data_IF_297299721384
#
_entry.id   IF_297299721384
#
_cell.length_a   1.000
_cell.length_b   1.000
_cell.length_c   1.000
_cell.angle_alpha   90.00
_cell.angle_beta   90.00
_cell.angle_gamma   90.00
#
_symmetry.space_group_name_H-M   'P 1'
#
loop_
_entity.id
_entity.type
_entity.pdbx_description
1 polymer ?
#
# COMPACT_ATOMS: atom_id res chain seq x y z
N UNK A 1 -3.64 6.30 28.02
CA UNK A 1 -3.98 6.19 26.28
C UNK A 1 -2.65 5.19 25.53
N UNK A 2 -3.20 4.03 24.76
CA UNK A 2 -2.52 3.62 23.63
C UNK A 2 -3.24 3.87 22.60
N UNK A 3 -2.20 4.67 21.29
CA UNK A 3 -3.18 4.62 20.20
C UNK A 3 -2.42 3.67 19.16
N UNK A 4 -3.45 2.73 18.31
CA UNK A 4 -2.68 1.97 17.37
C UNK A 4 -2.20 3.11 15.90
N UNK A 5 -0.84 3.12 15.82
CA UNK A 5 -0.43 3.46 14.62
C UNK A 5 -0.43 2.59 13.40
N UNK A 6 -1.34 2.76 12.65
CA UNK A 6 -1.28 1.47 11.73
C UNK A 6 -1.54 2.73 10.51
N UNK A 7 -1.08 2.38 9.31
CA UNK A 7 -0.92 2.92 8.09
C UNK A 7 0.93 2.98 7.36
N UNK A 8 0.46 3.38 6.30
CA UNK A 8 2.17 4.08 5.40
C UNK A 8 2.47 5.21 5.73
N UNK A 9 3.06 5.68 4.97
CA UNK A 9 3.99 7.14 5.21
C UNK A 9 3.35 7.71 5.15
N UNK A 10 1.89 8.03 4.37
CA UNK A 10 0.91 9.22 4.60
C UNK A 10 0.47 9.40 5.93
N UNK A 11 0.51 8.64 7.26
CA UNK A 11 -0.10 8.85 8.34
C UNK A 11 1.21 8.95 8.95
N UNK A 12 2.49 8.64 9.05
CA UNK A 12 3.59 8.47 9.81
C UNK A 12 3.95 10.03 10.06
N UNK A 13 3.84 11.12 9.43
CA UNK A 13 4.06 12.62 9.76
C UNK A 13 3.16 12.66 11.04
N UNK A 14 2.17 12.56 11.32
CA UNK A 14 0.84 12.94 12.08
C UNK A 14 1.18 12.37 13.45
N UNK A 15 1.60 11.01 13.39
CA UNK A 15 1.80 10.15 14.33
C UNK A 15 3.27 10.45 15.00
N UNK A 16 4.33 10.91 14.37
CA UNK A 16 5.59 11.17 14.82
C UNK A 16 5.09 12.61 15.22
N UNK A 17 4.46 12.95 15.17
CA UNK A 17 4.23 15.09 15.68
C UNK A 17 3.52 13.94 16.99
N UNK A 18 2.88 13.49 17.17
CA UNK A 18 1.78 13.22 18.40
C UNK A 18 3.16 12.41 19.52
N UNK A 19 3.98 11.94 19.14
CA UNK A 19 4.72 11.01 19.79
C UNK A 19 6.02 12.09 20.34
N UNK A 20 6.59 12.68 19.27
CA UNK A 20 7.59 13.89 19.16
C UNK A 20 6.89 15.31 20.65
N UNK A 21 5.32 15.53 20.68
CA UNK A 21 4.53 16.37 21.75
C UNK A 21 4.62 15.76 22.49
N UNK A 22 4.55 14.77 22.79
CA UNK A 22 3.74 13.74 24.14
C UNK A 22 5.32 13.94 24.86
N UNK A 23 6.35 14.17 24.40
CA UNK A 23 7.96 13.73 24.49
C UNK A 23 8.36 15.15 24.94
N UNK A 24 8.10 16.62 24.28
CA UNK A 24 8.05 18.24 24.33
C UNK A 24 7.52 18.24 26.21
N UNK A 25 5.95 17.78 26.25
CA UNK A 25 5.65 18.07 27.28
C UNK A 25 5.32 17.31 28.23
N UNK A 26 6.05 16.30 28.82
CA UNK A 26 6.36 15.05 29.62
C UNK A 26 5.31 14.46 29.95
N UNK A 27 4.46 13.98 29.09
CA UNK A 27 3.03 12.98 28.92
C UNK A 27 3.75 11.70 29.10
N UNK A 28 3.43 11.06 30.43
CA UNK A 28 3.67 10.10 30.35
C UNK A 28 2.87 8.76 30.43
N UNK A 29 1.76 9.32 30.08
CA UNK A 29 0.32 8.20 30.05
C UNK A 29 -0.07 8.38 28.50
N UNK A 30 0.59 8.16 27.56
CA UNK A 30 1.05 8.07 26.20
C UNK A 30 1.45 6.61 25.83
N UNK A 31 1.11 6.32 24.97
CA UNK A 31 1.92 5.14 24.46
C UNK A 31 1.35 4.93 22.69
N UNK A 32 1.96 4.51 22.17
CA UNK A 32 1.63 4.00 20.16
C UNK A 32 2.04 2.67 20.76
N UNK A 33 1.25 1.89 19.96
CA UNK A 33 1.40 0.23 19.12
C UNK A 33 1.53 1.04 17.79
N UNK A 34 2.96 0.58 16.96
CA UNK A 34 3.62 0.91 15.67
C UNK A 34 3.35 -0.36 14.99
N UNK A 35 2.57 0.28 14.36
CA UNK A 35 2.47 -0.85 12.50
C UNK A 35 2.22 -0.50 11.98
N UNK A 36 3.28 0.75 11.42
CA UNK A 36 3.56 1.22 9.84
C UNK A 36 4.58 0.40 9.30
N UNK A 37 4.30 0.44 7.81
CA UNK A 37 4.58 -0.42 6.63
C UNK A 37 5.07 1.11 5.55
N UNK A 38 6.23 0.59 4.54
CA UNK A 38 6.74 1.29 3.88
C UNK A 38 6.49 0.29 2.25
N UNK A 39 6.08 1.45 1.64
CA UNK A 39 5.46 0.86 0.02
C UNK A 39 7.04 0.70 -0.54
N UNK A 40 7.88 1.22 -0.89
CA UNK A 40 9.23 0.64 -1.87
C UNK A 40 9.36 -0.82 -1.40
N UNK A 41 9.72 -1.17 -0.15
CA UNK A 41 10.91 -2.37 0.05
C UNK A 41 9.15 -3.80 -0.15
N UNK A 42 7.91 -3.27 0.19
CA UNK A 42 6.96 -4.19 -0.41
C UNK A 42 6.91 -4.44 -2.00
N UNK A 43 6.47 -3.11 -2.66
CA UNK A 43 7.18 -3.25 -4.34
C UNK A 43 8.29 -4.15 -4.98
N UNK A 44 9.50 -4.04 -4.45
CA UNK A 44 10.80 -4.66 -3.94
C UNK A 44 10.33 -6.19 -4.15
N UNK A 45 9.80 -6.69 -3.27
CA UNK A 45 9.76 -8.24 -2.60
C UNK A 45 8.46 -8.66 -3.82
N UNK A 46 7.75 -8.17 -4.13
CA UNK A 46 6.95 -8.55 -5.24
C UNK A 46 7.35 -8.36 -6.83
N UNK A 47 8.21 -7.11 -6.75
CA UNK A 47 8.99 -7.93 -8.07
C UNK A 47 9.84 -8.63 -8.35
N UNK A 48 10.65 -9.01 -6.85
CA UNK A 48 11.50 -9.84 -6.25
C UNK A 48 11.48 -11.35 -6.76
N UNK A 49 9.60 -11.66 -6.56
CA UNK A 49 9.33 -13.07 -6.74
C UNK A 49 9.07 -13.75 -8.43
N UNK A 50 9.98 -14.68 -8.22
CA UNK A 50 9.80 -15.46 -9.86
C UNK A 50 8.64 -15.68 -10.53
N UNK A 51 7.69 -15.74 -10.15
CA UNK A 51 6.37 -15.73 -10.22
C UNK A 51 5.87 -14.37 -10.90
N UNK A 52 6.00 -13.19 -10.17
CA UNK A 52 5.57 -11.86 -10.15
C UNK A 52 5.01 -11.84 -11.96
N UNK A 53 3.70 -11.22 -11.98
CA UNK A 53 3.41 -11.01 -13.21
C UNK A 53 3.18 -9.58 -13.59
N UNK A 54 3.47 -8.45 -12.25
CA UNK A 54 3.12 -7.04 -12.05
C UNK A 54 4.34 -6.53 -13.65
N UNK A 55 3.52 -5.74 -14.38
CA UNK A 55 4.62 -5.24 -15.71
C UNK A 55 4.61 -3.49 -15.12
N UNK A 56 4.02 -2.65 -14.33
CA UNK A 56 4.37 -1.69 -14.40
C UNK A 56 3.61 -1.39 -12.75
N UNK A 57 3.62 0.32 -12.40
CA UNK A 57 3.02 0.45 -10.85
C UNK A 57 2.25 1.87 -11.36
N UNK A 58 1.47 1.88 -10.72
CA UNK A 58 0.54 3.35 -10.53
C UNK A 58 0.95 3.77 -8.86
N UNK A 59 1.86 4.74 -8.62
CA UNK A 59 2.25 4.83 -6.97
C UNK A 59 1.71 5.82 -6.51
N UNK A 60 1.12 5.65 -5.42
CA UNK A 60 -0.07 6.70 -4.81
C UNK A 60 0.38 7.97 -4.31
N UNK A 61 -0.11 8.74 -4.82
CA UNK A 61 0.57 10.21 -4.58
C UNK A 61 0.41 10.54 -3.62
N UNK A 62 -0.45 10.21 -2.57
CA UNK A 62 -0.43 10.51 -0.94
C UNK A 62 0.70 10.37 -0.68
N UNK A 63 1.38 9.25 -0.66
CA UNK A 63 2.77 8.74 -0.08
C UNK A 63 4.01 9.27 -0.80
N UNK A 64 4.19 9.84 -2.03
CA UNK A 64 5.34 10.58 -2.84
C UNK A 64 5.10 12.06 -2.27
N UNK A 65 3.64 12.47 -1.78
CA UNK A 65 3.71 14.04 -1.15
C UNK A 65 4.44 14.29 -0.24
N UNK A 66 4.33 13.24 0.92
CA UNK A 66 5.57 12.61 2.01
C UNK A 66 6.70 12.68 1.41
N UNK A 67 6.65 11.58 1.09
CA UNK A 67 8.45 10.82 0.87
C UNK A 67 9.32 11.58 -0.11
N UNK A 68 8.22 11.64 -1.36
CA UNK A 68 8.69 11.88 -2.95
C UNK A 68 8.91 10.84 -3.07
N UNK A 69 9.49 10.51 -4.89
CA UNK A 69 9.69 9.80 -5.36
C UNK A 69 11.17 9.14 -5.81
N UNK A 70 12.09 9.23 -5.27
CA UNK A 70 13.33 9.13 -5.50
C UNK A 70 13.97 7.47 -4.78
N UNK A 71 12.95 7.06 -4.18
CA UNK A 71 13.17 5.61 -3.82
C UNK A 71 12.77 4.85 -4.91
N UNK A 72 12.14 4.84 -5.84
CA UNK A 72 11.17 3.97 -6.96
C UNK A 72 12.23 4.32 -8.01
N UNK A 73 13.21 5.27 -8.11
CA UNK A 73 14.03 5.22 -9.19
C UNK A 73 15.02 4.35 -9.59
N UNK A 74 15.62 3.79 -7.96
CA UNK A 74 16.46 2.50 -8.53
C UNK A 74 15.32 1.14 -8.56
N UNK A 75 14.30 0.92 -8.18
CA UNK A 75 13.64 0.41 -8.45
C UNK A 75 13.45 -0.18 -9.75
N UNK A 76 12.29 1.24 -10.28
CA UNK A 76 12.21 0.92 -11.60
C UNK A 76 13.20 0.77 -12.69
N UNK A 77 14.74 0.87 -12.26
CA UNK A 77 15.98 0.53 -12.89
C UNK A 77 16.02 -0.64 -12.96
N UNK A 78 16.52 -1.01 -11.99
CA UNK A 78 16.49 -2.63 -11.39
C UNK A 78 15.70 -3.69 -12.02
N UNK A 79 14.52 -3.15 -11.76
CA UNK A 79 13.54 -4.41 -12.21
C UNK A 79 13.14 -4.06 -13.55
N UNK A 80 13.27 -3.07 -14.37
CA UNK A 80 12.59 -2.61 -15.59
C UNK A 80 11.16 -2.36 -16.05
N UNK A 81 10.84 -2.11 -14.65
CA UNK A 81 9.16 -1.57 -14.61
C UNK A 81 9.07 -0.29 -14.70
N UNK A 82 7.81 0.52 -15.50
CA UNK A 82 7.52 2.05 -15.36
C UNK A 82 6.97 2.13 -13.86
N UNK A 83 7.14 2.97 -13.30
CA UNK A 83 6.47 3.36 -11.79
C UNK A 83 6.08 4.60 -12.49
N UNK A 84 4.43 5.04 -12.55
CA UNK A 84 3.95 6.59 -12.89
C UNK A 84 2.72 6.86 -11.39
N UNK A 85 3.51 7.60 -10.77
CA UNK A 85 3.16 8.82 -9.57
C UNK A 85 2.13 9.63 -9.89
N UNK A 86 0.93 8.81 -9.66
CA UNK A 86 -0.35 9.47 -9.88
C UNK A 86 -1.53 10.13 -8.74
N UNK A 87 -2.02 10.80 -9.14
CA UNK A 87 -3.54 11.11 -8.20
C UNK A 87 -4.69 10.45 -8.17
N UNK A 88 -5.35 10.86 -7.60
CA UNK A 88 -6.55 9.29 -7.23
C UNK A 88 -8.08 9.70 -7.83
N UNK A 89 -8.05 11.17 -8.48
CA UNK A 89 -9.35 11.77 -9.28
C UNK A 89 -9.05 10.61 -10.77
N UNK A 90 -10.42 10.72 -11.66
CA UNK A 90 -10.72 9.96 -12.74
C UNK A 90 -9.29 10.24 -13.29
N UNK A 91 -9.22 11.12 -13.73
CA UNK A 91 -8.43 11.80 -15.32
C UNK A 91 -7.05 11.56 -14.23
N UNK A 92 -6.50 11.61 -13.32
CA UNK A 92 -5.62 11.07 -12.92
C UNK A 92 -4.94 9.80 -13.19
N UNK A 93 -6.08 8.91 -12.82
CA UNK A 93 -5.46 7.09 -13.03
C UNK A 93 -5.33 7.48 -13.87
N UNK A 94 -6.74 7.88 -14.86
CA UNK A 94 -6.23 7.49 -16.58
C UNK A 94 -5.16 7.91 -17.18
N UNK A 95 -4.75 9.38 -16.91
CA UNK A 95 -3.19 9.63 -17.28
C UNK A 95 -2.20 8.71 -16.92
N UNK A 96 -2.15 8.41 -15.34
CA UNK A 96 -1.31 7.44 -15.19
C UNK A 96 -1.48 6.27 -15.93
N UNK A 97 -2.76 5.25 -15.99
CA UNK A 97 -2.58 4.21 -17.05
C UNK A 97 -1.66 4.71 -18.28
N UNK A 98 -2.52 5.91 -19.09
CA UNK A 98 -1.68 6.00 -19.95
C UNK A 98 -0.15 6.31 -20.20
N UNK A 99 0.18 6.63 -19.05
CA UNK A 99 1.45 6.76 -19.45
C UNK A 99 2.23 5.43 -19.00
N UNK A 100 2.00 4.85 -18.24
CA UNK A 100 2.51 3.47 -18.17
C UNK A 100 2.40 2.69 -19.08
N UNK A 101 1.38 2.66 -19.35
CA UNK A 101 0.87 2.27 -20.89
C UNK A 101 2.05 2.40 -22.16
N UNK A 102 2.31 3.81 -22.27
CA UNK A 102 2.89 4.26 -23.20
C UNK A 102 4.58 4.35 -23.05
N UNK A 103 5.65 3.97 -21.74
CA UNK A 103 6.34 3.21 -20.95
C UNK A 103 6.61 1.80 -21.85
N UNK A 104 5.42 1.17 -21.03
CA UNK A 104 5.58 -0.29 -21.81
C UNK A 104 5.74 -0.49 -23.49
N UNK A 105 5.25 0.04 -24.03
CA UNK A 105 5.15 -0.08 -24.97
C UNK A 105 6.27 0.36 -26.24
N UNK A 106 7.20 1.46 -25.43
CA UNK A 106 8.64 2.21 -26.09
C UNK A 106 9.42 1.28 -25.36
N UNK A 107 9.46 0.34 -24.65
CA UNK A 107 10.35 -0.29 -23.55
C UNK A 107 11.33 0.45 -22.63
N UNK A 108 10.05 1.50 -21.86
CA UNK A 108 11.14 2.39 -21.56
C UNK A 108 11.06 1.63 -20.02
N UNK A 109 11.44 1.75 -19.22
CA UNK A 109 11.08 1.89 -17.20
C UNK A 109 11.56 2.74 -16.37
N UNK A 110 11.06 4.04 -16.57
CA UNK A 110 11.45 5.51 -15.69
C UNK A 110 10.37 5.39 -14.51
N UNK A 111 10.50 6.23 -13.85
CA UNK A 111 9.23 6.81 -12.71
C UNK A 111 8.77 8.38 -13.58
N UNK A 112 8.05 8.55 -14.18
CA UNK A 112 7.10 9.78 -14.15
C UNK A 112 6.27 10.16 -13.21
N UNK A 113 5.89 11.67 -12.85
CA UNK A 113 5.28 12.05 -12.24
C UNK A 113 3.99 12.56 -12.60
N UNK A 114 2.77 12.03 -12.48
CA UNK A 114 1.32 12.78 -13.13
C UNK A 114 0.98 13.54 -12.24
N UNK A 115 0.91 13.31 -10.91
CA UNK A 115 0.70 14.10 -9.57
C UNK A 115 1.46 15.54 -9.44
N UNK A 116 1.74 16.16 -10.46
CA UNK A 116 2.80 17.45 -10.20
C UNK A 116 2.47 18.54 -9.43
N UNK A 117 1.30 18.79 -9.19
CA UNK A 117 0.42 19.87 -8.54
C UNK A 117 0.76 19.72 -6.82
N UNK A 118 0.48 18.33 -6.54
CA UNK A 118 1.18 17.69 -5.28
C UNK A 118 2.79 17.16 -4.84
N UNK A 119 3.26 16.32 -5.55
CA UNK A 119 4.34 15.24 -5.48
C UNK A 119 5.43 16.57 -6.18
N UNK A 120 6.35 16.67 -5.40
CA UNK A 120 7.78 17.00 -5.56
C UNK A 120 8.82 15.70 -5.54
N UNK A 121 9.74 15.72 -6.28
CA UNK A 121 11.09 14.96 -6.43
C UNK A 121 11.34 14.39 -4.90
N UNK A 122 11.73 15.27 -4.23
CA UNK A 122 12.29 15.12 -2.85
C UNK A 122 11.04 14.77 -1.84
N UNK A 123 10.02 15.37 -2.20
CA UNK A 123 8.89 15.03 -1.43
C UNK A 123 8.53 16.30 -0.33
N UNK A 124 8.04 16.07 1.10
CA UNK A 124 8.28 16.99 2.25
C UNK A 124 9.32 16.77 3.05
N UNK A 125 10.29 17.89 2.74
CA UNK A 125 11.99 17.81 3.68
C UNK A 125 11.03 17.94 5.59
N UNK A 126 10.41 18.43 5.87
CA UNK A 126 10.26 18.55 6.59
C UNK A 126 9.40 17.54 7.79
N UNK A 127 8.76 17.13 6.79
CA UNK A 127 7.80 15.64 7.11
C UNK A 127 8.88 14.71 7.62
N UNK A 128 9.35 14.25 6.48
CA UNK A 128 10.70 13.04 6.32
C UNK A 128 11.39 12.94 7.86
N UNK A 129 12.47 14.56 7.99
CA UNK A 129 12.86 14.96 8.99
C UNK A 129 12.02 14.49 10.31
N UNK A 130 11.18 14.98 10.44
CA UNK A 130 10.13 14.40 11.70
C UNK A 130 9.86 12.69 12.09
N UNK A 131 9.64 12.03 10.96
CA UNK A 131 9.83 10.92 10.36
C UNK A 131 11.12 10.13 10.71
N UNK A 132 12.26 10.60 10.61
CA UNK A 132 13.53 10.20 10.69
C UNK A 132 13.81 10.47 12.21
N UNK A 133 13.38 11.44 13.04
CA UNK A 133 14.01 11.67 14.09
C UNK A 133 12.96 10.98 15.00
N UNK A 134 12.17 10.51 15.00
CA UNK A 134 10.66 10.08 15.87
C UNK A 134 10.86 7.92 15.52
N UNK A 135 10.98 7.74 14.38
CA UNK A 135 10.75 6.58 13.87
C UNK A 135 12.13 5.82 12.94
N UNK A 136 12.24 4.39 13.33
CA UNK A 136 13.49 3.71 12.54
C UNK A 136 12.94 2.98 11.74
N UNK A 137 13.82 2.55 10.97
CA UNK A 137 13.11 1.38 9.98
C UNK A 137 13.53 0.20 10.63
N UNK A 138 12.53 -0.63 10.68
CA UNK A 138 12.59 -1.95 10.88
C UNK A 138 12.01 -3.29 10.15
N UNK A 139 12.21 -4.49 9.84
CA UNK A 139 11.75 -5.36 9.32
C UNK A 139 10.13 -5.71 9.52
N UNK A 140 8.84 -6.02 8.75
CA UNK A 140 7.81 -6.15 9.58
C UNK A 140 7.33 -7.39 8.31
N UNK A 141 6.08 -8.26 9.20
CA UNK A 141 5.49 -8.73 8.61
C UNK A 141 3.99 -8.83 7.83
N UNK A 142 4.39 -8.65 6.81
CA UNK A 142 3.26 -8.40 6.04
C UNK A 142 2.39 -9.53 5.60
N UNK A 143 0.50 -9.27 6.23
CA UNK A 143 -0.21 -10.27 5.97
C UNK A 143 -0.03 -10.36 4.20
N UNK A 144 0.05 -12.15 3.68
CA UNK A 144 0.04 -12.58 2.62
C UNK A 144 1.20 -12.33 1.87
N UNK A 145 2.35 -11.96 2.36
CA UNK A 145 3.79 -11.46 1.53
C UNK A 145 4.99 -12.20 1.95
N UNK A 146 4.70 -12.08 3.67
CA UNK A 146 5.61 -12.80 4.47
C UNK A 146 6.72 -11.62 5.45
N UNK A 147 7.60 -12.00 5.86
CA UNK A 147 8.62 -11.00 6.48
C UNK A 147 9.42 -10.28 5.48
N UNK A 148 9.58 -8.90 5.37
CA UNK A 148 10.39 -8.11 4.52
C UNK A 148 11.00 -7.06 5.47
N UNK A 149 12.36 -7.58 4.67
CA UNK A 149 13.51 -6.58 5.73
C UNK A 149 13.17 -5.02 5.49
N UNK A 150 13.10 -4.41 6.41
CA UNK A 150 13.56 -2.66 6.17
C UNK A 150 12.08 -2.37 5.45
N UNK A 151 11.13 -2.96 6.05
CA UNK A 151 9.89 -2.62 4.94
C UNK A 151 8.62 -1.78 6.15
N UNK A 152 9.00 -1.39 7.26
CA UNK A 152 8.13 -0.52 8.17
C UNK A 152 8.74 -0.12 9.28
N UNK A 153 8.14 0.64 10.14
CA UNK A 153 8.58 1.83 11.19
C UNK A 153 8.67 1.11 12.63
N UNK A 154 9.43 1.44 13.49
CA UNK A 154 9.50 1.40 14.87
C UNK A 154 9.76 2.53 15.38
N UNK A 155 9.86 2.85 16.64
CA UNK A 155 10.37 4.22 17.45
C UNK A 155 12.14 4.12 17.88
N UNK A 156 12.47 5.15 17.37
CA UNK A 156 13.64 6.10 17.68
C UNK A 156 13.60 5.17 19.19
N UNK A 157 15.29 5.15 19.41
CA UNK A 157 15.92 4.84 20.79
C UNK A 157 15.24 5.87 21.78
N UNK A 158 15.25 6.90 21.77
CA UNK A 158 14.99 7.92 22.00
C UNK A 158 13.34 8.21 22.49
N UNK A 159 12.48 7.69 21.66
CA UNK A 159 11.40 7.56 21.96
C UNK A 159 10.82 6.18 22.42
N UNK A 160 11.64 5.37 22.81
CA UNK A 160 11.27 4.17 23.06
C UNK A 160 10.38 4.07 24.57
N UNK A 161 9.86 4.90 25.68
CA UNK A 161 9.52 5.07 26.29
C UNK A 161 8.07 5.66 25.98
N UNK A 162 7.42 5.07 24.82
CA UNK A 162 6.20 5.70 24.41
C UNK A 162 5.95 4.31 23.81
N UNK A 163 6.78 3.39 23.34
CA UNK A 163 6.61 2.15 22.59
C UNK A 163 5.75 1.29 23.72
N UNK A 164 4.64 0.65 22.85
CA UNK A 164 3.21 -0.08 23.76
C UNK A 164 3.72 -1.47 24.07
N UNK A 165 4.73 -1.82 23.08
CA UNK A 165 4.91 -3.15 22.82
C UNK A 165 5.85 -3.50 24.05
N UNK A 166 6.59 -2.60 24.04
CA UNK A 166 7.71 -3.11 25.29
C UNK A 166 6.73 -2.32 26.54
N UNK A 167 6.13 -1.39 26.81
CA UNK A 167 5.84 -0.72 28.03
C UNK A 167 4.51 -2.13 28.46
N UNK A 168 3.98 -2.61 27.51
CA UNK A 168 2.85 -3.65 28.03
C UNK A 168 3.52 -5.51 27.92
N UNK A 169 4.34 -5.20 27.41
CA UNK A 169 4.91 -6.92 27.09
C UNK A 169 4.22 -7.58 26.40
N UNK A 170 3.86 -7.27 25.44
CA UNK A 170 2.67 -7.70 24.10
C UNK A 170 3.65 -7.80 23.06
N UNK A 171 4.88 -7.87 22.70
CA UNK A 171 6.08 -8.21 21.45
C UNK A 171 5.95 -9.13 20.98
N UNK A 172 5.36 -10.66 21.56
CA UNK A 172 5.28 -11.85 21.35
C UNK A 172 4.14 -12.76 21.13
N UNK A 173 3.06 -11.11 20.85
CA UNK A 173 1.85 -12.34 20.16
C UNK A 173 1.61 -12.20 18.84
N UNK A 174 1.18 -12.70 18.23
CA UNK A 174 1.81 -13.12 17.00
C UNK A 174 -0.51 -13.86 16.59
N UNK A 175 -0.46 -13.03 15.32
CA UNK A 175 -1.66 -13.72 14.98
C UNK A 175 -1.42 -14.43 13.34
N UNK A 176 -2.32 -15.63 13.39
CA UNK A 176 -1.95 -17.00 12.57
C UNK A 176 -2.65 -16.06 11.14
N UNK A 177 -2.19 -16.26 10.23
CA UNK A 177 -2.57 -15.99 9.28
C UNK A 177 -3.37 -17.00 8.35
N UNK A 178 -4.57 -16.72 7.78
CA UNK A 178 -5.50 -17.77 7.32
C UNK A 178 -4.89 -18.50 6.30
N UNK A 179 -4.88 -19.72 6.12
CA UNK A 179 -4.48 -20.77 5.17
C UNK A 179 -4.89 -21.04 3.96
N UNK A 180 -6.13 -20.25 3.72
CA UNK A 180 -6.96 -20.43 2.46
C UNK A 180 -6.47 -19.02 1.74
N UNK A 181 -5.92 -18.03 2.83
CA UNK A 181 -6.10 -16.59 2.07
C UNK A 181 -4.75 -16.67 0.68
N UNK A 182 -5.10 -16.40 -0.74
CA UNK A 182 -4.43 -16.16 -1.85
C UNK A 182 -3.90 -14.78 -2.02
N UNK A 183 -4.16 -13.78 -0.97
CA UNK A 183 -3.75 -12.40 -1.25
C UNK A 183 -2.37 -12.39 -1.79
N UNK A 184 -0.94 -12.88 -1.11
CA UNK A 184 0.06 -13.02 -2.26
C UNK A 184 0.28 -13.07 -3.72
N UNK A 185 -0.91 -13.96 -3.93
CA UNK A 185 -0.84 -14.36 -5.76
C UNK A 185 -1.49 -13.11 -6.33
N UNK A 186 -2.81 -12.70 -5.47
CA UNK A 186 -3.01 -11.83 -6.45
C UNK A 186 -2.24 -10.42 -6.12
N UNK A 187 -1.11 -9.86 -4.99
CA UNK A 187 -0.67 -9.10 -5.24
C UNK A 187 0.39 -9.31 -6.32
N UNK A 188 0.86 -10.37 -6.42
CA UNK A 188 2.08 -10.74 -7.93
C UNK A 188 1.05 -10.61 -9.12
N UNK A 189 0.00 -10.72 -9.29
CA UNK A 189 -0.69 -10.79 -10.90
C UNK A 189 -0.93 -12.10 -11.12
N UNK A 190 -0.56 -13.05 -10.30
CA UNK A 190 -0.57 -14.12 -10.41
C UNK A 190 -2.37 -14.83 -10.69
N UNK A 191 -2.75 -14.83 -9.53
CA UNK A 191 -4.15 -14.91 -9.15
C UNK A 191 -5.35 -13.59 -9.31
N UNK A 192 -6.26 -13.81 -9.30
CA UNK A 192 -7.47 -13.08 -9.44
C UNK A 192 -8.09 -12.79 -8.44
N UNK A 193 -8.65 -12.35 -7.12
CA UNK A 193 -9.52 -11.73 -6.44
C UNK A 193 -10.57 -13.39 -6.17
N UNK A 194 -11.07 -13.25 -7.32
CA UNK A 194 -12.67 -14.23 -7.56
C UNK A 194 -12.01 -15.72 -7.48
N UNK A 195 -10.70 -16.28 -7.55
CA UNK A 195 -9.61 -17.41 -7.54
C UNK A 195 -9.70 -17.97 -5.87
N UNK A 196 -9.72 -16.99 -5.11
CA UNK A 196 -9.75 -17.50 -4.01
C UNK A 196 -10.80 -17.89 -3.60
N UNK A 197 -10.57 -19.19 -2.75
CA UNK A 197 -11.98 -20.16 -2.83
C UNK A 197 -13.12 -19.50 -1.17
N UNK A 198 -12.13 -18.27 -0.28
CA UNK A 198 -13.02 -17.61 0.60
C UNK A 198 -13.41 -16.75 0.16
N UNK A 199 -13.51 -16.10 -1.48
CA UNK A 199 -14.03 -14.66 -2.06
C UNK A 199 -15.27 -15.01 -1.91
N UNK A 200 -15.77 -13.62 -1.05
CA UNK A 200 -17.29 -13.75 -1.53
C UNK A 200 -18.17 -14.41 -0.47
N UNK A 201 -17.68 -15.63 0.26
CA UNK A 201 -18.49 -16.27 0.76
C UNK A 201 -18.04 -16.67 2.56
N UNK A 202 -16.79 -16.40 2.92
CA UNK A 202 -16.02 -16.73 3.89
C UNK A 202 -15.44 -15.71 4.25
N UNK A 203 -14.82 -14.73 3.08
CA UNK A 203 -13.64 -13.41 3.29
C UNK A 203 -14.30 -12.28 2.25
N UNK A 204 -15.16 -11.67 3.08
CA UNK A 204 -16.27 -10.14 2.66
C UNK A 204 -15.63 -8.72 3.47
N UNK A 205 -16.26 -7.71 2.72
CA UNK A 205 -15.73 -6.69 3.45
C UNK A 205 -15.91 -6.56 4.88
N UNK A 206 -16.94 -7.09 5.59
CA UNK A 206 -17.28 -7.05 6.92
C UNK A 206 -16.60 -8.15 7.71
N UNK A 207 -16.20 -9.03 7.17
CA UNK A 207 -15.78 -10.63 7.56
C UNK A 207 -13.99 -10.52 6.63
N UNK A 208 -13.40 -9.73 6.90
CA UNK A 208 -12.47 -9.87 6.13
C UNK A 208 -10.92 -10.67 6.17
N UNK A 209 -10.84 -11.97 5.76
CA UNK A 209 -9.45 -12.98 5.82
C UNK A 209 -8.13 -12.30 5.96
N UNK A 210 -8.11 -11.24 4.61
CA UNK A 210 -6.72 -11.02 3.92
C UNK A 210 -7.01 -9.54 4.10
N UNK A 211 -5.75 -8.75 3.96
CA UNK A 211 -5.09 -7.62 3.93
C UNK A 211 -5.96 -6.90 3.03
N UNK A 212 -5.67 -7.31 1.77
CA UNK A 212 -6.67 -6.62 0.40
C UNK A 212 -8.05 -6.78 0.71
N UNK A 213 -8.69 -7.19 1.92
CA UNK A 213 -10.19 -7.10 1.81
C UNK A 213 -10.21 -6.11 2.95
N UNK A 214 -9.54 -6.15 3.79
CA UNK A 214 -9.66 -4.85 4.89
C UNK A 214 -10.66 -3.43 4.65
N UNK A 215 -9.65 -2.76 3.67
CA UNK A 215 -9.78 -1.65 3.27
C UNK A 215 -10.58 -1.83 1.37
N UNK A 216 -11.05 -0.62 1.86
CA UNK A 216 -12.03 -0.65 0.12
C UNK A 216 -10.91 -0.16 -0.87
N UNK A 217 -9.83 0.03 -0.79
CA UNK A 217 -8.79 0.52 -1.69
C UNK A 217 -7.98 -0.78 -2.10
N UNK A 218 -7.90 -1.58 -1.21
CA UNK A 218 -7.68 -3.01 -1.27
C UNK A 218 -8.06 -3.77 -2.59
N UNK A 219 -7.21 -4.88 -3.29
CA UNK A 219 -7.60 -5.27 -4.50
C UNK A 219 -8.53 -6.39 -4.44
N UNK A 220 -8.99 -6.86 -3.22
CA UNK A 220 -9.84 -8.27 -2.80
C UNK A 220 -11.24 -7.19 -2.94
N UNK A 221 -11.14 -5.57 -1.81
CA UNK A 221 -12.48 -5.17 -1.55
C UNK A 221 -12.83 -4.55 -2.68
N UNK A 222 -12.02 -3.86 -3.57
CA UNK A 222 -12.25 -2.98 -4.85
C UNK A 222 -13.23 -4.06 -6.01
N UNK A 223 -12.41 -5.24 -5.90
CA UNK A 223 -12.59 -6.32 -6.78
C UNK A 223 -14.13 -6.95 -6.77
N UNK A 224 -14.36 -6.86 -5.38
CA UNK A 224 -15.64 -7.56 -4.19
C UNK A 224 -17.24 -6.60 -4.64
N UNK A 225 -16.53 -4.92 -4.56
CA UNK A 225 -17.81 -4.03 -4.86
C UNK A 225 -18.14 -3.71 -6.35
N UNK A 226 -16.89 -4.05 -6.89
CA UNK A 226 -17.69 -3.40 -8.69
C UNK A 226 -17.75 -4.29 -9.89
N UNK A 227 -17.20 -5.71 -8.96
CA UNK A 227 -17.31 -7.22 -10.09
C UNK A 227 -18.93 -7.08 -10.78
N UNK A 228 -20.09 -7.07 -9.98
CA UNK A 228 -21.30 -7.05 -10.28
C UNK A 228 -21.69 -5.62 -11.31
N UNK A 229 -20.91 -4.93 -11.46
CA UNK A 229 -20.96 -3.61 -12.51
C UNK A 229 -21.02 -4.46 -14.08
N UNK A 230 -19.54 -5.13 -13.97
CA UNK A 230 -19.20 -5.97 -15.38
C UNK A 230 -20.60 -6.79 -15.62
N UNK A 231 -21.29 -7.74 -14.77
CA UNK A 231 -22.48 -8.72 -15.27
C UNK A 231 -23.68 -7.57 -16.25
N UNK A 232 -23.79 -6.45 -15.72
CA UNK A 232 -24.71 -5.38 -16.01
C UNK A 232 -24.08 -4.92 -17.75
N UNK A 233 -23.17 -4.85 -18.04
CA UNK A 233 -22.45 -4.46 -19.36
C UNK A 233 -22.71 -5.56 -20.00
N UNK A 234 -22.27 -6.68 -19.96
CA UNK A 234 -22.45 -7.63 -21.00
C UNK A 234 -23.97 -8.29 -21.11
N UNK A 235 -24.89 -8.03 -20.35
CA UNK A 235 -26.15 -8.40 -20.39
C UNK A 235 -26.94 -7.05 -21.26
N UNK A 236 -26.30 -5.70 -21.19
CA UNK A 236 -26.82 -4.87 -22.11
C UNK A 236 -25.86 -4.64 -23.66
N UNK A 237 -24.79 -5.25 -23.30
CA UNK A 237 -24.26 -5.31 -24.91
C UNK A 237 -24.93 -6.82 -25.50
N UNK A 238 -25.18 -7.70 -24.96
CA UNK A 238 -25.87 -8.90 -25.69
C UNK A 238 -27.72 -8.41 -26.06
N UNK A 239 -27.99 -7.49 -25.22
CA UNK A 239 -29.28 -7.12 -25.63
C UNK A 239 -29.41 -6.13 -26.79
N UNK A 240 -28.40 -5.20 -27.03
CA UNK A 240 -28.19 -4.34 -28.04
C UNK A 240 -27.98 -4.78 -29.50
N UNK A 241 -26.87 -5.89 -29.09
CA UNK A 241 -26.93 -6.92 -30.70
C UNK A 241 -27.94 -7.85 -30.73
N UNK A 242 -29.20 -8.32 -29.92
CA UNK A 242 -30.44 -8.44 -30.51
C UNK A 242 -30.94 -7.72 -31.19
N UNK A 243 -31.66 -6.69 -30.70
CA UNK A 243 -32.05 -5.74 -31.43
C UNK A 243 -31.32 -5.14 -32.34
N UNK A 244 -30.51 -5.10 -32.83
CA UNK A 244 -29.79 -4.80 -34.24
C UNK A 244 -29.66 -5.54 -35.43
N UNK A 245 -30.10 -7.16 -34.89
CA UNK A 245 -30.34 -8.17 -35.78
C UNK A 245 -31.65 -8.48 -36.18
N UNK A 246 -32.60 -7.74 -35.88
CA UNK A 246 -33.83 -7.72 -36.47
C UNK A 246 -34.50 -6.38 -37.48
#
# INVERSE_FOLDING_TARGET
VVFFAVGFETTAPANAMAVYQARRQGIANFSVLVSHVLVPPAMEAILASPDNRVQGFLAAGHVCTVMGYTEYEPIARQYRVPIVVTGFEPLDILQGVFMCIKQLEQGRAEVENQYTRSVRRDGNEVARQLIADVFRVVPRKWRGVGAIPHSGLGLAEDYQCYDAERRFGVADYTAEEPSECISGLVLRGVKKPHECPAFGIRCTPERPLGAPMVSSEGACAAYYRYRGLRQYDMHLSTAANAEAAE
#
